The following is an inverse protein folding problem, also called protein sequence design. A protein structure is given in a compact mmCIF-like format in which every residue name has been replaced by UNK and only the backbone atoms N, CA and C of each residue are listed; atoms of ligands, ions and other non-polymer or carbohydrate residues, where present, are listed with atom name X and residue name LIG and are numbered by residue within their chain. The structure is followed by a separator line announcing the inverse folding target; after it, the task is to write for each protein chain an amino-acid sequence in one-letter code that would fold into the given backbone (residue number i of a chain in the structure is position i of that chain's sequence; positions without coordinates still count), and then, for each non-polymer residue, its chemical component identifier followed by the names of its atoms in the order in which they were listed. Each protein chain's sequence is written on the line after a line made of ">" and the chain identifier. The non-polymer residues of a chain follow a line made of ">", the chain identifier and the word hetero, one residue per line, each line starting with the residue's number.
data_IF_229029721950
#
_entry.id   IF_229029721950
#
_cell.length_a   1.000
_cell.length_b   1.000
_cell.length_c   1.000
_cell.angle_alpha   90.00
_cell.angle_beta   90.00
_cell.angle_gamma   90.00
#
_symmetry.space_group_name_H-M   'P 1'
#
loop_
_entity.id
_entity.type
_entity.pdbx_description
1 polymer ?
#
# COMPACT_ATOMS: atom_id res chain seq x y z
N UNK A 1 -46.70 26.99 7.94
CA UNK A 1 -47.04 25.59 7.07
C UNK A 1 -48.48 25.46 6.77
N UNK A 2 -49.86 26.13 7.60
CA UNK A 2 -50.80 26.32 7.41
C UNK A 2 -50.89 26.88 5.86
N UNK A 3 -50.25 27.86 5.66
CA UNK A 3 -50.40 28.99 5.03
C UNK A 3 -50.00 28.75 3.48
N UNK A 4 -48.99 27.35 3.41
CA UNK A 4 -48.66 26.82 2.05
C UNK A 4 -49.67 25.82 1.68
N UNK A 5 -50.01 25.07 2.56
CA UNK A 5 -51.08 24.14 2.13
C UNK A 5 -52.31 24.73 1.55
N UNK A 6 -52.87 25.85 2.32
CA UNK A 6 -53.90 26.62 1.14
C UNK A 6 -53.34 27.40 -0.13
N UNK A 7 -52.27 27.78 -0.28
CA UNK A 7 -51.79 28.17 -1.58
C UNK A 7 -51.78 27.00 -2.28
N UNK A 8 -51.41 26.16 -1.94
CA UNK A 8 -51.56 25.17 -2.94
C UNK A 8 -53.12 24.69 -2.92
N UNK A 9 -53.95 24.36 -2.09
CA UNK A 9 -55.41 23.93 -2.32
C UNK A 9 -55.23 22.24 -2.17
N UNK A 10 -54.54 22.10 -1.14
CA UNK A 10 -53.51 20.60 -0.67
C UNK A 10 -53.98 20.31 0.97
N UNK A 11 -54.72 19.36 1.06
CA UNK A 11 -54.92 18.65 2.45
C UNK A 11 -53.26 18.89 3.49
N UNK A 12 -53.16 19.32 4.53
CA UNK A 12 -51.84 18.93 5.06
C UNK A 12 -51.22 17.76 5.27
N UNK A 13 -52.13 16.22 5.26
CA UNK A 13 -52.20 15.04 4.81
C UNK A 13 -51.41 14.79 3.58
N UNK A 14 -51.97 15.20 2.90
CA UNK A 14 -51.62 15.13 1.22
C UNK A 14 -50.34 15.71 1.26
N UNK A 15 -50.03 16.86 1.63
CA UNK A 15 -48.72 17.56 1.23
C UNK A 15 -47.80 16.52 1.86
N UNK A 16 -47.97 16.09 3.36
CA UNK A 16 -46.85 15.20 3.50
C UNK A 16 -46.83 13.96 3.42
N UNK A 17 -48.02 13.09 2.65
CA UNK A 17 -47.53 12.21 1.90
C UNK A 17 -46.54 12.21 0.45
N UNK A 18 -47.05 13.21 -0.36
CA UNK A 18 -46.34 13.83 -1.20
C UNK A 18 -44.79 13.65 -1.13
N UNK A 19 -44.41 14.60 0.04
CA UNK A 19 -43.29 15.03 0.21
C UNK A 19 -42.63 13.75 0.91
N UNK A 20 -43.40 12.59 1.23
CA UNK A 20 -42.62 11.21 1.62
C UNK A 20 -42.45 10.52 0.45
N UNK A 21 -43.22 10.78 -0.71
CA UNK A 21 -43.02 9.71 -2.10
C UNK A 21 -42.03 10.53 -2.63
N UNK A 22 -41.85 11.83 -2.88
CA UNK A 22 -40.87 12.46 -3.41
C UNK A 22 -39.02 12.31 -2.68
N UNK A 23 -39.48 12.19 -1.25
CA UNK A 23 -38.11 11.60 -0.37
C UNK A 23 -37.77 10.56 -0.77
N UNK A 24 -38.80 9.68 -0.70
CA UNK A 24 -38.11 8.19 -1.24
C UNK A 24 -38.08 8.04 -2.42
N UNK A 25 -38.35 8.42 -3.86
CA UNK A 25 -37.87 8.18 -4.84
C UNK A 25 -36.73 9.00 -5.23
N UNK A 26 -35.84 10.02 -4.73
CA UNK A 26 -34.83 10.59 -4.29
C UNK A 26 -33.60 9.79 -3.57
N UNK A 27 -34.17 8.89 -3.00
CA UNK A 27 -33.41 7.74 -1.99
C UNK A 27 -32.98 6.50 -2.76
N UNK A 28 -34.04 6.28 -3.75
CA UNK A 28 -34.37 4.83 -4.23
C UNK A 28 -33.23 5.33 -5.93
N UNK A 29 -33.48 6.49 -6.04
CA UNK A 29 -32.49 6.88 -7.64
C UNK A 29 -30.87 6.90 -6.76
N UNK A 30 -30.77 7.67 -5.50
CA UNK A 30 -29.22 7.57 -5.23
C UNK A 30 -29.14 6.43 -5.13
N UNK A 31 -29.79 5.73 -4.39
CA UNK A 31 -28.84 3.92 -4.17
C UNK A 31 -28.59 3.38 -5.43
N UNK A 32 -29.37 3.57 -6.03
CA UNK A 32 -29.49 3.20 -7.56
C UNK A 32 -28.07 3.96 -8.55
N UNK A 33 -27.82 4.90 -8.07
CA UNK A 33 -26.92 5.73 -8.63
C UNK A 33 -24.98 5.03 -8.03
N UNK A 34 -25.31 4.71 -6.55
CA UNK A 34 -24.17 4.41 -5.79
C UNK A 34 -23.76 2.82 -6.46
N UNK A 35 -24.91 2.22 -6.77
CA UNK A 35 -24.79 0.71 -7.06
C UNK A 35 -24.00 0.79 -8.20
N UNK A 36 -24.26 1.80 -9.49
CA UNK A 36 -24.05 1.69 -10.86
C UNK A 36 -22.73 2.20 -10.81
N UNK A 37 -22.33 3.19 -9.73
CA UNK A 37 -20.73 3.61 -9.46
C UNK A 37 -19.97 2.56 -9.01
N UNK A 38 -20.37 1.66 -8.01
CA UNK A 38 -19.67 0.57 -7.60
C UNK A 38 -19.45 -0.76 -8.64
N UNK A 39 -20.27 -0.96 -9.38
CA UNK A 39 -20.15 -2.32 -10.57
C UNK A 39 -19.17 -1.08 -11.51
N UNK A 40 -19.21 0.29 -12.10
CA UNK A 40 -18.32 0.70 -12.92
C UNK A 40 -16.75 0.51 -12.46
N UNK A 41 -16.36 1.16 -11.19
CA UNK A 41 -15.34 0.69 -10.17
C UNK A 41 -14.46 -0.62 -10.22
N UNK A 42 -15.53 -1.53 -10.14
CA UNK A 42 -15.03 -2.74 -10.38
C UNK A 42 -14.66 -3.56 -11.21
N UNK A 43 -15.18 -3.04 -12.23
CA UNK A 43 -14.68 -2.88 -13.52
C UNK A 43 -12.97 -3.72 -13.49
N UNK A 44 -12.26 -2.46 -12.91
CA UNK A 44 -10.75 -2.38 -12.98
C UNK A 44 -10.50 -2.84 -11.51
N UNK A 45 -11.24 -2.89 -10.75
CA UNK A 45 -10.86 -3.21 -9.30
C UNK A 45 -11.70 -4.09 -8.82
N UNK A 46 -11.75 -5.58 -9.30
CA UNK A 46 -13.07 -6.19 -8.60
C UNK A 46 -13.12 -6.58 -6.87
N UNK A 47 -11.82 -6.56 -6.32
CA UNK A 47 -12.04 -6.54 -5.16
C UNK A 47 -11.75 -5.54 -4.13
N UNK A 48 -12.21 -4.55 -4.83
CA UNK A 48 -12.15 -2.82 -4.15
C UNK A 48 -13.06 -3.30 -2.84
N UNK A 49 -12.68 -2.77 -1.65
CA UNK A 49 -13.63 -2.80 -0.74
C UNK A 49 -14.71 -1.13 -0.10
N UNK A 50 -15.43 -1.89 0.61
CA UNK A 50 -16.51 -0.59 0.46
C UNK A 50 -15.58 1.00 1.42
N UNK A 51 -14.61 0.79 1.97
CA UNK A 51 -13.90 2.37 2.56
C UNK A 51 -13.29 2.85 1.12
N UNK A 52 -12.53 1.96 0.59
CA UNK A 52 -11.82 3.03 -0.56
C UNK A 52 -12.73 2.98 -1.42
N UNK A 53 -14.07 2.53 -1.73
CA UNK A 53 -15.34 3.06 -2.80
C UNK A 53 -15.79 4.14 -2.25
N UNK A 54 -16.17 4.59 -0.38
CA UNK A 54 -16.21 5.73 0.06
C UNK A 54 -15.75 7.00 -0.63
N UNK A 55 -14.50 6.49 -0.09
CA UNK A 55 -13.50 7.87 -0.58
C UNK A 55 -13.27 8.32 -1.70
N UNK A 56 -13.15 7.22 -2.95
CA UNK A 56 -13.19 7.45 -3.94
C UNK A 56 -14.65 8.40 -4.77
N UNK A 57 -15.64 8.02 -3.92
CA UNK A 57 -17.37 8.34 -4.59
C UNK A 57 -17.10 9.65 -3.81
N UNK A 58 -16.76 10.16 -2.77
CA UNK A 58 -16.75 11.29 -1.79
C UNK A 58 -15.67 12.35 -2.66
N UNK A 59 -15.10 11.86 -3.22
CA UNK A 59 -13.59 13.01 -3.95
C UNK A 59 -14.54 12.78 -5.29
N UNK A 60 -15.00 12.50 -5.90
CA UNK A 60 -16.21 12.69 -7.42
C UNK A 60 -17.51 12.97 -7.26
N UNK A 61 -18.09 12.77 -5.94
CA UNK A 61 -19.17 13.71 -5.86
C UNK A 61 -19.54 14.07 -4.54
N UNK A 62 -18.88 14.27 -3.47
CA UNK A 62 -18.99 14.47 -2.23
C UNK A 62 -19.76 15.68 -1.97
N UNK A 63 -19.37 16.87 -2.72
CA UNK A 63 -19.61 18.31 -3.16
C UNK A 63 -20.74 18.43 -4.34
N UNK A 64 -21.05 17.46 -4.26
CA UNK A 64 -22.83 17.37 -5.87
C UNK A 64 -23.83 17.29 -4.77
N UNK A 65 -24.39 18.39 -5.26
CA UNK A 65 -25.91 18.91 -4.19
C UNK A 65 -26.86 17.48 -4.28
N UNK A 66 -26.98 16.47 -3.41
CA UNK A 66 -28.35 15.45 -3.73
C UNK A 66 -27.70 13.75 -3.67
N UNK A 67 -26.06 14.23 -3.93
CA UNK A 67 -25.00 13.02 -4.33
C UNK A 67 -24.36 11.99 -3.15
N UNK A 68 -24.65 12.95 -2.25
CA UNK A 68 -23.81 13.19 -0.44
C UNK A 68 -24.29 11.55 -0.12
N UNK A 69 -23.03 10.45 0.41
CA UNK A 69 -23.26 9.52 0.98
C UNK A 69 -22.48 9.50 1.48
N UNK A 70 -22.87 9.10 3.03
CA UNK A 70 -21.87 8.82 4.60
C UNK A 70 -21.42 7.22 3.96
N UNK A 71 -20.32 6.92 4.94
CA UNK A 71 -19.30 5.23 4.58
C UNK A 71 -20.47 4.48 5.04
N UNK A 72 -20.82 4.64 6.38
CA UNK A 72 -21.95 3.63 7.01
C UNK A 72 -23.46 3.22 6.30
N UNK A 73 -23.91 4.23 5.48
CA UNK A 73 -25.31 3.97 4.40
C UNK A 73 -24.57 3.67 3.09
N UNK A 74 -23.06 3.73 2.83
CA UNK A 74 -22.52 2.99 1.02
C UNK A 74 -22.28 1.89 1.58
N UNK A 75 -21.71 1.23 2.83
CA UNK A 75 -21.68 0.07 3.44
C UNK A 75 -23.00 -1.05 3.25
N UNK A 76 -24.23 -0.18 3.49
CA UNK A 76 -25.39 -0.66 4.02
C UNK A 76 -25.71 -0.98 2.73
N UNK A 77 -25.71 -0.05 1.49
CA UNK A 77 -26.44 0.06 0.08
C UNK A 77 -25.35 -1.56 -0.49
N UNK A 78 -24.44 -1.50 -0.10
CA UNK A 78 -23.10 -2.74 -0.77
C UNK A 78 -23.48 -3.99 -0.54
N UNK A 79 -24.01 -3.76 0.50
CA UNK A 79 -24.65 -5.63 1.64
C UNK A 79 -25.76 -5.38 0.74
N UNK A 80 -26.97 -4.83 1.14
CA UNK A 80 -28.44 -4.54 0.61
C UNK A 80 -28.06 -5.21 -1.15
N UNK A 81 -27.78 -5.30 -1.37
CA UNK A 81 -27.69 -5.13 -2.93
C UNK A 81 -26.48 -6.64 -3.22
N UNK A 82 -25.95 -7.53 -2.59
CA UNK A 82 -24.99 -8.44 -2.76
C UNK A 82 -23.98 -7.99 -3.36
N UNK A 83 -23.30 -6.64 -2.97
CA UNK A 83 -22.04 -6.44 -3.71
C UNK A 83 -21.06 -6.65 -2.30
N UNK A 84 -20.97 -7.50 -1.54
CA UNK A 84 -20.16 -7.24 -0.32
C UNK A 84 -18.84 -8.27 -1.39
N UNK A 85 -17.75 -7.63 -1.05
CA UNK A 85 -16.44 -8.27 -1.24
C UNK A 85 -15.97 -9.77 -0.10
N UNK A 86 -15.80 -10.92 -0.45
CA UNK A 86 -15.40 -11.97 0.28
C UNK A 86 -13.66 -12.33 0.29
N UNK A 87 -13.09 -11.98 1.19
CA UNK A 87 -12.07 -12.68 1.47
C UNK A 87 -11.23 -13.85 1.55
N UNK A 88 -10.44 -14.43 0.02
CA UNK A 88 -10.49 -15.78 0.15
C UNK A 88 -9.50 -15.99 1.45
N UNK A 89 -9.62 -17.47 2.10
CA UNK A 89 -8.37 -17.60 2.94
C UNK A 89 -7.06 -17.71 2.19
N UNK A 90 -6.32 -17.94 2.49
CA UNK A 90 -5.04 -18.33 1.62
C UNK A 90 -4.05 -19.39 2.04
N UNK A 91 -3.04 -20.25 1.79
CA UNK A 91 -2.22 -20.82 2.03
C UNK A 91 -0.72 -20.42 2.76
N UNK A 92 0.08 -20.39 2.93
CA UNK A 92 1.34 -19.61 3.15
C UNK A 92 2.05 -20.55 2.32
N UNK A 93 2.54 -20.14 1.27
CA UNK A 93 3.86 -20.78 0.02
C UNK A 93 5.32 -20.02 0.56
N UNK A 94 6.58 -20.47 1.05
CA UNK A 94 7.71 -20.31 1.11
C UNK A 94 8.17 -20.30 -0.26
N UNK A 95 9.14 -19.57 -0.44
CA UNK A 95 10.06 -19.22 -1.26
C UNK A 95 11.54 -20.32 -0.98
N UNK A 96 11.88 -20.86 -1.84
CA UNK A 96 13.86 -21.11 -1.57
C UNK A 96 14.56 -20.31 -1.81
N UNK A 97 15.27 -19.99 -0.32
CA UNK A 97 16.40 -19.01 -1.08
C UNK A 97 17.76 -19.72 -0.49
N UNK A 98 17.76 -20.79 -0.70
CA UNK A 98 19.23 -21.70 -0.67
C UNK A 98 20.22 -21.41 -1.84
N UNK A 99 20.74 -20.76 -2.03
CA UNK A 99 21.71 -20.47 -3.72
C UNK A 99 23.21 -19.91 -2.68
N UNK A 100 23.96 -20.02 -3.69
CA UNK A 100 25.49 -19.55 -3.16
C UNK A 100 25.89 -18.23 -3.96
N UNK A 101 24.71 -17.61 -4.32
CA UNK A 101 24.96 -16.06 -5.09
C UNK A 101 25.54 -15.12 -3.27
N UNK A 102 26.12 -14.22 -4.03
CA UNK A 102 26.68 -13.24 -2.77
C UNK A 102 24.75 -12.46 -2.15
N UNK A 103 25.16 -12.27 -0.92
CA UNK A 103 23.96 -11.56 -0.20
C UNK A 103 24.27 -10.08 0.20
N UNK A 104 23.17 -9.36 0.53
CA UNK A 104 23.38 -7.80 0.60
C UNK A 104 22.96 -8.10 2.19
N UNK A 105 23.37 -6.69 2.85
CA UNK A 105 23.10 -6.44 4.31
C UNK A 105 21.19 -5.90 4.59
N UNK A 106 20.68 -5.86 5.19
CA UNK A 106 19.42 -5.36 5.00
C UNK A 106 19.65 -3.55 6.03
N UNK A 107 19.60 -2.96 4.75
CA UNK A 107 19.90 -1.52 5.12
C UNK A 107 18.53 -0.77 5.33
N UNK A 108 17.24 -1.49 5.23
CA UNK A 108 16.02 -0.72 5.50
C UNK A 108 15.42 -1.00 6.96
N UNK A 109 16.03 -1.90 7.82
CA UNK A 109 15.38 -2.60 8.86
C UNK A 109 15.15 -1.60 9.69
N UNK A 110 15.41 -0.28 9.94
CA UNK A 110 15.58 0.90 11.12
C UNK A 110 15.38 1.77 10.10
N UNK A 111 14.42 2.07 8.64
CA UNK A 111 14.67 3.29 8.13
C UNK A 111 12.91 3.23 8.08
N UNK A 112 12.04 4.38 8.31
CA UNK A 112 11.11 4.87 8.05
C UNK A 112 11.19 5.89 6.57
N UNK A 113 10.86 5.86 5.58
CA UNK A 113 11.23 6.46 4.47
C UNK A 113 10.09 7.88 4.39
N UNK A 114 10.65 8.63 4.36
CA UNK A 114 10.25 10.31 4.54
C UNK A 114 10.32 11.28 3.52
N UNK A 115 10.56 10.67 2.15
CA UNK A 115 10.60 10.94 1.05
C UNK A 115 10.35 10.15 -0.59
N UNK A 116 9.62 10.07 -1.72
CA UNK A 116 9.98 9.57 -2.96
C UNK A 116 11.19 8.95 -2.98
N UNK A 117 11.25 8.13 -3.81
CA UNK A 117 12.01 7.55 -4.13
C UNK A 117 13.54 7.34 -3.29
N UNK A 118 13.06 6.68 -2.27
CA UNK A 118 14.31 6.77 -0.95
C UNK A 118 14.05 4.97 -1.02
N UNK A 119 13.32 4.34 -0.94
CA UNK A 119 13.26 3.01 -1.11
C UNK A 119 12.57 2.43 -1.80
N UNK A 120 13.00 1.67 -3.02
CA UNK A 120 12.14 0.70 -3.80
C UNK A 120 12.37 -0.83 -2.91
N UNK A 121 11.00 -1.33 -3.70
CA UNK A 121 11.02 -3.13 -2.63
C UNK A 121 10.84 -3.58 -3.83
N UNK A 122 10.97 -4.64 -4.07
CA UNK A 122 11.11 -5.60 -5.32
C UNK A 122 10.60 -7.11 -4.54
N UNK A 123 9.72 -7.22 -5.55
CA UNK A 123 9.44 -9.20 -5.13
C UNK A 123 8.48 -9.65 -6.44
N UNK A 124 8.61 -10.58 -6.89
CA UNK A 124 8.00 -11.90 -7.60
C UNK A 124 6.76 -12.14 -7.36
N UNK A 125 5.95 -11.81 -7.61
CA UNK A 125 4.61 -12.80 -7.83
C UNK A 125 4.20 -13.71 -8.50
N UNK A 126 3.62 -14.95 -8.62
CA UNK A 126 3.41 -16.13 -9.42
C UNK A 126 2.01 -15.95 -9.57
N UNK A 127 1.36 -16.07 -10.68
CA UNK A 127 -0.02 -15.63 -11.57
C UNK A 127 -0.56 -17.10 -12.39
N UNK A 128 -1.40 -17.65 -11.92
CA UNK A 128 -1.75 -18.82 -12.45
C UNK A 128 -1.79 -18.36 -13.79
N UNK A 129 -2.36 -19.51 -14.96
CA UNK A 129 -2.85 -19.25 -16.12
C UNK A 129 -3.13 -20.99 -16.77
N UNK A 130 -4.24 -20.81 -17.30
CA UNK A 130 -4.77 -21.78 -17.83
C UNK A 130 -5.22 -22.14 -19.45
N UNK A 131 -3.38 -22.54 -19.77
CA UNK A 131 -3.34 -22.32 -21.19
C UNK A 131 -4.93 -23.11 -22.57
N UNK A 132 -5.29 -24.08 -21.80
CA UNK A 132 -5.93 -25.13 -22.43
C UNK A 132 -8.13 -24.37 -21.96
N UNK A 133 -9.14 -24.20 -22.62
CA UNK A 133 -10.63 -23.75 -21.87
C UNK A 133 -10.80 -25.19 -21.44
N UNK A 134 -10.38 -26.38 -21.70
CA UNK A 134 -11.19 -27.48 -20.66
C UNK A 134 -9.73 -27.97 -19.81
N UNK A 135 -8.83 -27.77 -19.74
CA UNK A 135 -7.25 -28.48 -18.98
C UNK A 135 -7.42 -28.31 -17.44
N UNK A 136 -7.73 -29.04 -16.71
CA UNK A 136 -7.40 -28.63 -15.17
C UNK A 136 -5.98 -28.50 -14.70
N UNK A 137 -5.02 -28.75 -15.80
CA UNK A 137 -3.95 -28.00 -15.67
C UNK A 137 -3.70 -26.24 -15.85
N UNK A 138 -2.74 -25.84 -14.61
CA UNK A 138 -2.58 -24.66 -15.01
C UNK A 138 -1.15 -24.46 -14.85
N UNK A 139 -0.28 -23.92 -15.22
CA UNK A 139 0.95 -23.10 -15.22
C UNK A 139 0.45 -21.76 -14.63
N UNK A 140 2.02 -21.16 -14.24
CA UNK A 140 2.53 -19.80 -13.67
C UNK A 140 3.28 -19.00 -14.88
N UNK A 141 2.50 -18.02 -15.07
CA UNK A 141 3.70 -16.80 -15.30
C UNK A 141 4.18 -15.64 -14.17
N UNK A 142 4.85 -15.27 -13.98
CA UNK A 142 5.79 -14.17 -13.10
C UNK A 142 5.01 -12.74 -13.39
N UNK A 143 4.79 -12.34 -12.30
CA UNK A 143 4.92 -10.73 -12.48
C UNK A 143 6.09 -10.08 -11.33
N UNK A 144 6.95 -9.86 -12.06
CA UNK A 144 8.09 -8.58 -11.05
C UNK A 144 7.48 -7.52 -10.86
N UNK A 145 7.71 -7.23 -9.91
CA UNK A 145 7.07 -5.39 -9.61
C UNK A 145 8.08 -4.50 -8.31
N UNK A 146 8.46 -3.43 -8.73
CA UNK A 146 8.95 -2.71 -8.28
C UNK A 146 7.74 -1.60 -7.15
N UNK A 147 8.05 -1.07 -6.26
CA UNK A 147 6.88 -0.30 -5.56
C UNK A 147 7.83 0.71 -4.57
N UNK A 148 7.83 1.82 -5.06
CA UNK A 148 7.80 2.78 -3.94
C UNK A 148 7.48 2.93 -2.29
N UNK A 149 8.69 2.44 -1.20
CA UNK A 149 7.89 2.00 0.27
C UNK A 149 7.10 3.60 0.64
N UNK A 150 7.62 4.78 0.21
CA UNK A 150 6.83 5.51 0.82
C UNK A 150 5.64 6.52 -0.08
N UNK A 151 5.92 6.30 -1.51
CA UNK A 151 4.49 6.92 -2.24
C UNK A 151 3.29 5.51 -2.02
N UNK A 152 4.02 4.06 -2.05
CA UNK A 152 3.05 2.89 -2.43
C UNK A 152 3.21 2.85 -3.85
N UNK A 153 3.59 3.72 -4.77
CA UNK A 153 3.51 3.60 -6.54
C UNK A 153 4.11 2.44 -6.31
N UNK A 154 3.50 1.80 -7.57
CA UNK A 154 3.96 0.54 -8.40
C UNK A 154 4.66 1.72 -9.60
N UNK A 155 6.10 1.46 -9.23
CA UNK A 155 7.49 2.18 -9.93
C UNK A 155 7.67 1.94 -11.43
N UNK A 156 7.93 0.07 -11.16
CA UNK A 156 8.03 -0.17 -12.25
C UNK A 156 7.37 -2.55 -12.57
N UNK A 157 7.24 -2.58 -13.28
CA UNK A 157 6.70 -3.59 -13.52
C UNK A 157 7.09 -4.70 -14.87
N UNK A 158 7.06 -5.75 -14.84
CA UNK A 158 7.33 -6.89 -16.05
C UNK A 158 6.33 -8.10 -15.41
N UNK A 159 5.99 -8.81 -17.05
CA UNK A 159 5.45 -9.68 -16.85
C UNK A 159 6.39 -10.64 -17.45
N UNK A 160 6.64 -11.81 -16.75
CA UNK A 160 7.47 -13.08 -17.66
C UNK A 160 7.16 -14.56 -17.71
N UNK A 161 7.40 -15.30 -18.65
CA UNK A 161 6.56 -16.98 -18.56
C UNK A 161 7.43 -17.48 -18.09
N UNK A 162 8.76 -17.19 -17.47
CA UNK A 162 9.86 -18.03 -16.57
C UNK A 162 10.42 -16.74 -15.08
N UNK A 163 11.04 -17.64 -14.57
CA UNK A 163 11.76 -16.83 -13.59
C UNK A 163 13.26 -16.57 -13.68
N UNK A 164 13.40 -15.84 -15.02
CA UNK A 164 14.27 -15.46 -15.46
C UNK A 164 14.72 -13.97 -14.88
N UNK A 165 16.29 -13.68 -14.59
CA UNK A 165 16.59 -12.64 -14.27
C UNK A 165 16.33 -11.66 -15.01
N UNK A 166 15.90 -11.37 -16.41
CA UNK A 166 15.36 -10.24 -17.34
C UNK A 166 14.15 -9.82 -17.02
N UNK A 167 13.38 -10.63 -16.38
CA UNK A 167 12.25 -10.01 -16.73
C UNK A 167 12.01 -8.82 -15.36
N UNK A 168 12.86 -9.34 -14.22
CA UNK A 168 13.44 -8.09 -13.09
C UNK A 168 14.34 -7.15 -13.64
N UNK A 169 14.99 -7.49 -14.58
CA UNK A 169 16.02 -6.39 -15.48
C UNK A 169 14.84 -4.97 -15.84
N UNK A 170 13.91 -5.60 -16.43
CA UNK A 170 13.28 -4.80 -17.24
C UNK A 170 11.79 -4.14 -16.39
N UNK A 171 11.89 -4.86 -15.39
CA UNK A 171 11.19 -3.92 -14.71
C UNK A 171 11.85 -2.70 -13.55
N UNK A 172 13.18 -3.14 -13.44
CA UNK A 172 14.25 -1.94 -12.80
C UNK A 172 14.18 -1.35 -13.94
N UNK A 173 14.15 -1.14 -15.15
CA UNK A 173 14.73 -0.16 -16.08
C UNK A 173 13.23 0.44 -16.22
N UNK A 174 11.93 0.05 -16.11
CA UNK A 174 11.19 0.76 -16.37
C UNK A 174 10.61 1.82 -15.02
N UNK A 175 11.20 1.68 -14.26
CA UNK A 175 11.22 2.21 -12.93
C UNK A 175 12.33 3.61 -12.90
N UNK A 176 13.51 2.94 -13.75
CA UNK A 176 14.34 3.97 -13.80
C UNK A 176 14.00 4.93 -14.72
N UNK A 177 13.52 4.78 -15.47
CA UNK A 177 13.20 5.84 -16.88
C UNK A 177 11.88 6.54 -16.30
N UNK A 178 10.97 5.95 -15.09
CA UNK A 178 10.26 7.52 -14.71
C UNK A 178 11.12 8.41 -13.71
N UNK A 179 12.09 8.04 -13.44
CA UNK A 179 12.93 9.19 -12.28
C UNK A 179 13.51 10.30 -13.52
N UNK A 180 12.99 9.98 -14.95
CA UNK A 180 13.34 11.47 -15.89
C UNK A 180 14.52 12.05 -15.59
N UNK A 181 15.83 11.20 -15.14
CA UNK A 181 17.08 12.32 -14.91
C UNK A 181 17.28 12.62 -13.90
N UNK A 182 16.24 12.54 -12.85
CA UNK A 182 16.20 12.61 -11.67
C UNK A 182 17.55 11.57 -10.78
N UNK A 183 18.63 12.16 -10.01
CA UNK A 183 19.44 11.47 -9.65
C UNK A 183 18.96 10.11 -8.73
N UNK A 184 19.91 9.22 -9.03
CA UNK A 184 19.56 7.83 -8.12
C UNK A 184 20.29 8.01 -6.62
N UNK A 185 20.77 9.04 -6.28
CA UNK A 185 21.11 9.36 -5.21
C UNK A 185 20.77 9.28 -3.85
N UNK A 186 20.76 8.27 -2.86
CA UNK A 186 20.51 7.63 -1.73
C UNK A 186 18.91 6.73 -1.79
N UNK A 187 18.89 6.16 -3.35
CA UNK A 187 18.45 5.23 -3.47
C UNK A 187 18.29 3.80 -2.93
N UNK A 188 17.72 3.49 -2.18
CA UNK A 188 17.95 1.49 -1.52
C UNK A 188 16.98 0.78 -2.40
N UNK A 189 17.39 -0.50 -3.32
CA UNK A 189 16.82 -1.70 -3.76
C UNK A 189 16.90 -2.28 -2.28
N UNK A 190 15.40 -3.21 -2.32
CA UNK A 190 15.53 -3.57 -1.44
C UNK A 190 14.23 -5.07 -2.14
N UNK A 191 15.06 -6.34 -1.64
CA UNK A 191 13.95 -7.25 -2.27
C UNK A 191 14.53 -8.62 -1.38
N UNK A 192 13.95 -9.71 -1.62
CA UNK A 192 14.20 -10.87 -1.23
C UNK A 192 15.51 -11.31 -1.42
N UNK A 193 16.10 -12.43 -0.73
CA UNK A 193 17.00 -13.77 -1.75
C UNK A 193 17.09 -14.42 -2.65
N UNK A 194 15.69 -13.84 -3.53
CA UNK A 194 15.79 -14.45 -4.75
C UNK A 194 16.98 -14.36 -5.57
N UNK A 195 17.15 -15.64 -6.16
CA UNK A 195 18.40 -16.07 -7.08
C UNK A 195 18.76 -14.89 -8.65
N UNK A 196 17.10 -14.14 -8.57
CA UNK A 196 16.95 -13.20 -9.59
C UNK A 196 17.82 -11.96 -9.25
N UNK A 197 17.63 -11.38 -7.62
CA UNK A 197 18.00 -10.03 -7.52
C UNK A 197 19.51 -10.05 -7.10
N UNK A 198 19.75 -11.62 -6.87
CA UNK A 198 20.95 -11.85 -6.24
C UNK A 198 22.36 -11.99 -7.16
N UNK A 199 21.39 -12.44 -8.56
CA UNK A 199 21.83 -12.73 -9.98
C UNK A 199 22.76 -11.10 -10.47
N UNK A 200 24.58 -12.01 -10.69
CA UNK A 200 25.47 -10.39 -11.40
C UNK A 200 24.74 -9.69 -12.11
N UNK A 201 23.72 -9.93 -13.49
CA UNK A 201 23.24 -9.04 -14.26
C UNK A 201 22.56 -7.98 -13.40
N UNK A 202 21.88 -7.91 -12.76
CA UNK A 202 20.85 -7.27 -12.03
C UNK A 202 21.92 -6.46 -10.48
N UNK A 203 22.56 -6.97 -10.15
CA UNK A 203 23.97 -6.90 -8.94
C UNK A 203 24.58 -5.40 -9.83
N UNK A 204 25.31 -6.16 -10.88
CA UNK A 204 25.67 -4.71 -11.62
C UNK A 204 24.91 -4.05 -12.57
N UNK A 205 23.58 -3.87 -12.92
CA UNK A 205 22.93 -2.70 -13.30
C UNK A 205 22.15 -2.03 -12.06
N UNK A 206 22.37 -2.53 -10.92
CA UNK A 206 21.98 -1.29 -9.68
C UNK A 206 23.07 -0.77 -9.06
N UNK A 207 24.45 -1.16 -8.99
CA UNK A 207 25.54 -0.41 -9.27
C UNK A 207 25.99 0.82 -10.07
N UNK A 208 26.09 0.02 -11.57
CA UNK A 208 25.63 1.01 -12.67
C UNK A 208 25.12 2.07 -12.24
N UNK A 209 23.91 1.99 -12.16
CA UNK A 209 22.72 3.30 -11.76
C UNK A 209 22.89 4.15 -10.31
N UNK A 210 24.16 3.28 -9.36
CA UNK A 210 24.65 3.86 -8.21
C UNK A 210 23.53 3.45 -6.66
N UNK A 211 22.49 2.60 -7.07
CA UNK A 211 21.60 2.46 -6.53
C UNK A 211 22.12 1.64 -5.50
N UNK A 212 22.20 1.94 -4.09
CA UNK A 212 22.26 0.90 -2.62
C UNK A 212 21.37 -0.46 -2.81
N UNK A 213 22.54 -1.63 -2.59
CA UNK A 213 21.89 -3.20 -2.06
C UNK A 213 21.40 -3.16 -0.94
N UNK A 214 19.97 -4.04 -0.97
CA UNK A 214 19.74 -4.58 0.58
C UNK A 214 18.76 -5.52 -0.02
N UNK A 215 18.84 -6.46 1.13
CA UNK A 215 18.05 -7.98 1.33
C UNK A 215 17.53 -8.25 2.42
N UNK A 216 16.50 -8.88 2.07
CA UNK A 216 15.91 -9.46 3.56
C UNK A 216 17.06 -9.93 4.45
N UNK A 217 16.83 -10.58 5.76
CA UNK A 217 18.04 -11.29 6.46
C UNK A 217 17.63 -12.54 6.35
N UNK A 218 16.36 -12.71 6.34
CA UNK A 218 15.57 -13.98 7.07
C UNK A 218 14.44 -14.53 5.45
N UNK A 219 14.30 -15.58 4.77
CA UNK A 219 13.40 -16.00 4.28
C UNK A 219 11.67 -15.70 5.16
N UNK A 220 11.55 -14.75 6.17
CA UNK A 220 10.65 -13.89 6.61
C UNK A 220 9.52 -13.11 6.04
N UNK A 221 8.43 -13.45 5.29
CA UNK A 221 7.36 -12.21 4.45
C UNK A 221 7.43 -11.11 5.16
N UNK A 222 7.73 -11.13 6.96
CA UNK A 222 7.92 -9.86 7.75
C UNK A 222 9.02 -9.11 7.03
N UNK A 223 9.84 -9.27 6.90
CA UNK A 223 10.98 -8.55 6.45
C UNK A 223 10.98 -7.75 5.01
N UNK A 224 9.88 -7.90 4.00
CA UNK A 224 9.69 -7.58 2.93
C UNK A 224 7.91 -6.84 3.09
N UNK A 225 7.11 -6.49 4.03
CA UNK A 225 5.67 -6.37 4.19
C UNK A 225 4.90 -5.33 2.84
N UNK A 226 6.08 -4.85 2.66
CA UNK A 226 5.23 -3.70 1.50
C UNK A 226 5.27 -4.57 0.06
N UNK A 227 6.10 -5.00 -0.62
CA UNK A 227 6.10 -5.54 -1.08
C UNK A 227 5.16 -6.94 -1.36
N UNK A 228 5.03 -7.47 -0.78
CA UNK A 228 3.75 -8.40 -0.08
C UNK A 228 2.51 -8.00 -0.09
N UNK A 229 2.89 -7.10 0.81
CA UNK A 229 1.09 -6.40 0.48
C UNK A 229 0.71 -5.97 -1.03
N UNK A 230 1.54 -5.68 -1.79
CA UNK A 230 1.43 -5.07 -3.27
C UNK A 230 0.88 -6.14 -3.85
N UNK A 231 1.80 -7.01 -3.86
CA UNK A 231 1.86 -8.35 -4.24
C UNK A 231 0.38 -9.21 -4.11
N UNK A 232 -0.28 -8.68 -2.98
CA UNK A 232 -1.30 -9.45 -2.49
C UNK A 232 -2.59 -8.44 -2.92
N UNK A 233 -2.42 -7.02 -2.82
CA UNK A 233 -3.71 -6.08 -3.68
C UNK A 233 -3.70 -6.39 -5.12
N UNK A 234 -2.45 -6.65 -6.18
CA UNK A 234 -2.56 -6.95 -7.49
C UNK A 234 -3.47 -8.39 -7.60
N UNK A 235 -3.02 -8.97 -7.15
CA UNK A 235 -3.19 -10.44 -7.75
C UNK A 235 -4.74 -10.70 -6.83
N UNK A 236 -5.24 -9.76 -5.66
CA UNK A 236 -6.47 -10.21 -5.09
C UNK A 236 -7.70 -9.58 -5.16
N UNK A 237 -7.45 -7.89 -5.63
CA UNK A 237 -8.00 -7.38 -5.87
C UNK A 237 -8.16 -6.99 -7.19
N UNK A 238 -7.04 -6.68 -8.09
CA UNK A 238 -7.37 -6.30 -9.30
C UNK A 238 -7.67 -7.49 -10.32
N UNK A 239 -6.95 -8.80 -9.96
CA UNK A 239 -6.81 -10.08 -10.49
C UNK A 239 -7.76 -10.97 -9.62
N UNK A 240 -8.92 -10.53 -9.56
CA UNK A 240 -10.15 -11.48 -8.21
C UNK A 240 -10.72 -11.61 -9.84
N UNK A 241 -11.30 -12.92 -9.01
CA UNK A 241 -11.73 -14.15 -9.93
C UNK A 241 -11.99 -14.17 -11.67
N UNK A 242 -10.34 -13.22 -12.15
CA UNK A 242 -9.80 -13.74 -13.54
C UNK A 242 -9.33 -14.40 -13.89
N UNK A 243 -9.65 -15.22 -14.75
CA UNK A 243 -8.92 -16.77 -15.20
C UNK A 243 -8.38 -16.07 -16.46
N UNK A 244 -6.94 -16.33 -16.31
CA UNK A 244 -5.76 -15.82 -17.52
C UNK A 244 -5.34 -17.43 -18.06
N UNK A 245 -5.03 -17.44 -20.08
CA UNK A 245 -4.88 -18.03 -20.34
C UNK A 245 -3.53 -17.94 -20.70
N UNK A 246 -2.70 -16.88 -20.49
CA UNK A 246 -1.28 -16.71 -21.07
C UNK A 246 -0.64 -15.58 -20.23
N UNK A 247 0.61 -15.58 -20.29
CA UNK A 247 0.99 -14.47 -19.76
C UNK A 247 1.25 -13.06 -20.63
N UNK A 248 0.64 -13.39 -21.43
CA UNK A 248 0.56 -11.50 -22.69
C UNK A 248 -1.16 -11.33 -22.31
N UNK A 249 -1.61 -12.59 -21.92
CA UNK A 249 -3.38 -11.68 -21.24
C UNK A 249 -3.03 -10.60 -19.96
N UNK A 250 -1.98 -11.27 -18.99
CA UNK A 250 -1.85 -10.88 -17.17
C UNK A 250 -0.86 -9.32 -17.93
N UNK A 251 -0.40 -9.62 -18.83
CA UNK A 251 0.74 -8.58 -19.53
C UNK A 251 -0.54 -6.92 -19.85
N UNK A 252 -1.18 -7.50 -20.76
CA UNK A 252 -2.56 -6.37 -21.47
C UNK A 252 -3.06 -5.86 -20.45
N UNK A 253 -3.58 -6.29 -19.17
CA UNK A 253 -4.65 -5.87 -18.00
C UNK A 253 -3.46 -5.11 -17.07
N UNK A 254 -1.95 -5.48 -16.94
CA UNK A 254 -1.55 -4.38 -16.14
C UNK A 254 -1.22 -2.81 -16.31
N UNK A 255 -0.96 -2.24 -17.51
CA UNK A 255 -0.94 -0.87 -17.89
C UNK A 255 -2.58 -0.65 -16.67
N UNK A 256 -3.17 -0.72 -16.85
CA UNK A 256 -4.84 -0.13 -16.92
C UNK A 256 -4.62 -0.33 -15.23
N UNK A 257 -4.56 -1.73 -14.50
CA UNK A 257 -4.57 -2.05 -13.07
C UNK A 257 -3.21 -0.83 -12.82
N UNK A 258 -1.90 -1.04 -12.92
CA UNK A 258 -1.12 0.28 -12.31
C UNK A 258 -1.48 1.74 -12.73
N UNK A 259 -1.97 2.36 -13.50
CA UNK A 259 -2.83 3.45 -13.55
C UNK A 259 -3.90 3.75 -12.63
N UNK A 260 -4.97 2.75 -12.43
CA UNK A 260 -5.76 3.03 -11.48
C UNK A 260 -5.24 2.58 -10.02
N UNK A 261 -4.54 2.05 -9.79
CA UNK A 261 -3.55 1.73 -8.43
C UNK A 261 -2.83 3.09 -7.79
N UNK A 262 -1.96 3.38 -8.57
CA UNK A 262 -1.65 4.57 -8.53
C UNK A 262 -1.90 5.85 -8.50
N UNK A 263 -3.55 6.30 -9.98
CA UNK A 263 -3.76 7.66 -9.84
C UNK A 263 -5.52 7.60 -9.32
N UNK A 264 -6.26 6.13 -8.82
CA UNK A 264 -7.42 6.37 -7.98
C UNK A 264 -7.71 5.50 -7.17
N UNK A 265 -6.93 4.85 -6.64
CA UNK A 265 -7.14 3.79 -5.37
C UNK A 265 -6.54 4.62 -3.87
N UNK A 266 -7.39 5.15 -2.91
CA UNK A 266 -7.24 5.35 -2.10
C UNK A 266 -5.92 4.30 -1.29
N UNK A 267 -5.02 4.88 -0.62
CA UNK A 267 -4.34 3.82 0.46
C UNK A 267 -4.30 4.06 1.74
N UNK A 268 -4.74 3.54 2.42
CA UNK A 268 -5.17 3.46 4.15
C UNK A 268 -3.98 4.26 4.66
N UNK A 269 -2.96 3.08 4.50
CA UNK A 269 -1.53 3.65 4.98
C UNK A 269 -0.71 4.95 4.53
N UNK A 270 -1.39 6.01 3.47
CA UNK A 270 -1.21 7.09 2.88
C UNK A 270 -2.66 8.02 3.58
N UNK A 271 -3.24 8.02 4.65
CA UNK A 271 -4.23 8.14 5.22
C UNK A 271 -5.51 8.54 4.12
N UNK A 272 -5.31 7.87 3.11
CA UNK A 272 -6.64 7.75 1.91
C UNK A 272 -6.38 8.53 0.87
N UNK A 273 -4.94 9.12 0.96
CA UNK A 273 -4.33 9.40 -0.39
C UNK A 273 -4.18 8.47 -1.56
N UNK A 274 -4.03 8.86 -2.81
CA UNK A 274 -3.32 7.98 -3.93
C UNK A 274 -1.80 8.00 -3.81
N UNK A 275 -0.92 6.85 -4.47
CA UNK A 275 0.12 7.04 -4.72
C UNK A 275 0.76 8.47 -5.05
N UNK A 276 -0.24 8.41 -5.87
CA UNK A 276 0.83 9.49 -6.90
C UNK A 276 0.20 10.81 -6.41
N UNK A 277 -0.54 11.43 -5.23
CA UNK A 277 -0.66 12.48 -4.12
C UNK A 277 0.49 12.57 -3.34
N UNK A 278 0.60 10.68 -3.10
CA UNK A 278 2.13 11.01 -1.63
C UNK A 278 3.13 11.03 -2.65
N UNK A 279 3.21 11.24 -3.81
CA UNK A 279 5.00 11.43 -4.86
C UNK A 279 5.34 12.69 -4.74
N UNK A 280 4.04 13.65 -4.33
CA UNK A 280 4.41 14.86 -4.60
C UNK A 280 4.79 15.27 -3.26
N UNK A 281 4.84 14.83 -2.16
CA UNK A 281 5.05 15.00 -0.62
C UNK A 281 6.15 14.94 -0.15
N UNK A 282 7.26 14.83 0.81
CA UNK A 282 7.72 14.51 1.65
C UNK A 282 7.63 14.83 3.09
N UNK A 283 8.56 14.34 4.02
CA UNK A 283 8.32 14.20 5.65
C UNK A 283 7.32 13.18 5.98
N UNK A 284 7.10 12.89 7.38
CA UNK A 284 6.70 12.16 7.66
C UNK A 284 5.11 11.63 7.06
N UNK A 285 4.25 10.96 6.29
CA UNK A 285 3.36 10.85 6.06
C UNK A 285 1.97 10.37 7.45
N UNK A 286 0.95 11.52 7.58
CA UNK A 286 0.10 11.07 9.38
C UNK A 286 -0.26 9.35 8.88
N UNK A 287 -0.39 8.42 9.05
CA UNK A 287 -0.90 7.34 9.14
C UNK A 287 -2.82 7.49 10.55
N UNK A 288 -3.81 6.60 9.88
CA UNK A 288 -4.56 6.21 10.64
C UNK A 288 -3.99 5.62 11.95
N UNK A 289 -3.50 4.41 11.55
CA UNK A 289 -2.54 3.63 12.79
C UNK A 289 -1.83 3.57 12.27
N UNK A 290 -0.45 3.41 13.44
CA UNK A 290 0.72 3.65 13.47
C UNK A 290 1.20 1.90 13.47
N UNK A 291 1.86 1.36 12.67
CA UNK A 291 2.33 0.01 12.28
C UNK A 291 3.44 -0.31 14.14
N UNK A 292 3.36 -1.81 14.58
CA UNK A 292 4.40 -2.08 15.82
C UNK A 292 5.62 -1.37 15.41
N UNK A 293 6.32 -1.80 14.10
CA UNK A 293 7.60 -1.59 13.89
C UNK A 293 7.77 -0.13 13.99
N UNK A 294 7.46 0.87 13.13
CA UNK A 294 7.24 2.67 13.53
C UNK A 294 6.72 3.17 15.17
N UNK A 295 5.88 2.10 16.10
CA UNK A 295 6.01 2.69 17.35
C UNK A 295 7.51 2.13 18.17
N UNK A 296 7.91 0.50 17.59
CA UNK A 296 8.77 0.59 18.30
C UNK A 296 10.22 1.40 17.76
N UNK A 297 10.46 2.07 16.92
CA UNK A 297 11.35 3.40 16.19
C UNK A 297 11.21 4.20 16.97
N UNK A 298 9.84 4.81 17.14
CA UNK A 298 9.62 5.93 17.84
C UNK A 298 9.86 5.85 18.80
N UNK A 299 9.93 4.97 19.81
CA UNK A 299 9.90 4.50 21.18
C UNK A 299 11.81 4.54 21.19
N UNK A 300 12.60 4.16 20.50
CA UNK A 300 13.98 4.08 20.55
C UNK A 300 14.52 5.38 20.30
N UNK A 301 14.00 5.97 19.58
CA UNK A 301 14.26 7.76 19.10
C UNK A 301 14.45 8.35 20.89
N UNK A 302 12.95 8.51 21.34
CA UNK A 302 12.64 8.84 22.24
C UNK A 302 13.78 8.12 23.97
N UNK A 303 14.21 7.35 23.65
CA UNK A 303 15.14 6.65 25.04
C UNK A 303 16.18 7.23 24.54
N UNK A 304 17.28 7.43 23.32
CA UNK A 304 18.27 7.73 22.86
C UNK A 304 18.65 8.89 22.93
N UNK A 305 17.34 9.85 22.59
CA UNK A 305 16.94 11.47 22.87
C UNK A 305 17.08 11.87 24.68
N UNK A 306 16.22 10.71 25.16
CA UNK A 306 16.69 10.88 26.67
C UNK A 306 17.34 10.58 27.50
N UNK A 307 18.37 9.47 27.16
CA UNK A 307 19.49 9.52 27.29
C UNK A 307 20.96 10.57 26.61
N UNK A 308 20.82 11.08 25.78
CA UNK A 308 21.57 12.38 25.28
C UNK A 308 20.84 13.58 25.73
N UNK A 309 20.04 13.49 26.91
CA UNK A 309 19.47 14.61 27.53
C UNK A 309 19.88 14.93 29.15
N UNK A 310 20.32 13.47 29.11
CA UNK A 310 20.24 13.02 30.85
C UNK A 310 21.80 13.59 31.36
N UNK A 311 22.17 14.99 31.77
CA UNK A 311 23.09 15.34 32.42
C UNK A 311 24.67 14.56 33.19
N UNK A 312 25.33 15.42 32.49
CA UNK A 312 26.62 14.68 33.09
C UNK A 312 26.57 15.83 33.83
N UNK A 313 26.25 15.26 35.27
CA UNK A 313 26.37 15.73 36.68
C UNK A 313 26.70 14.45 37.48
N UNK A 314 27.50 13.81 37.90
CA UNK A 314 27.55 13.37 39.01
C UNK A 314 29.21 12.51 38.74
N UNK A 315 30.25 13.31 38.67
CA UNK A 315 31.49 13.11 39.24
C UNK A 315 32.17 14.53 39.61
N UNK A 316 31.76 14.77 40.51
CA UNK A 316 32.65 15.78 41.14
C UNK A 316 31.80 16.03 42.40
N UNK A 317 31.96 15.11 43.47
CA UNK A 317 32.07 14.81 44.96
C UNK A 317 32.75 13.81 45.63
N UNK A 318 34.62 13.78 45.04
CA UNK A 318 34.96 12.11 46.26
C UNK A 318 36.12 12.98 46.01
N UNK A 319 36.84 14.16 46.15
CA UNK A 319 38.30 14.52 46.48
C UNK A 319 38.09 15.31 47.86
N UNK A 320 38.50 15.23 48.99
CA UNK A 320 38.79 15.75 49.32
C UNK A 320 38.08 15.74 50.99
N UNK A 321 38.57 14.01 51.95
CA UNK A 321 38.34 14.24 53.45
C UNK A 321 39.32 13.35 53.65
N UNK A 322 40.44 13.63 53.87
CA UNK A 322 41.58 12.98 54.40
C UNK A 322 42.07 13.46 54.97
N UNK A 323 42.59 14.11 56.09
CA UNK A 323 42.61 15.05 57.39
C UNK A 323 43.19 13.88 58.67
N UNK A 324 44.23 13.94 59.37
CA UNK A 324 44.66 12.86 60.42
C UNK A 324 44.27 13.49 61.57
N UNK A 325 43.65 12.54 62.28
CA UNK A 325 43.47 12.83 64.16
C UNK A 325 44.07 12.41 64.99
N UNK A 326 44.92 12.50 65.27
CA UNK A 326 46.00 12.20 66.31
C UNK A 326 45.75 12.05 67.75
N UNK A 327 46.33 10.79 68.16
CA UNK A 327 46.51 9.74 69.82
C UNK A 327 46.10 11.26 70.31
N UNK A 328 45.64 10.83 71.60
CA UNK A 328 46.20 11.10 72.94
C UNK A 328 45.61 9.63 73.97
N UNK A 329 46.67 9.11 74.32
CA UNK A 329 46.58 8.32 75.45
C UNK A 329 45.38 8.56 76.60
N UNK A 330 44.77 7.56 77.36
CA UNK A 330 44.35 7.69 78.56
C UNK A 330 43.60 6.05 78.82
#
# INVERSE_FOLDING_TARGET
>A
MASICGLLGMRKQAFYQHKKRDSRHRRLMLEEFVVQFVLETRQTDPGIGGDKLHEIYKRRYGNTPGLSVGRDRMERIISENGLTVRKKRRKPRTTDSRHGLPLYPNLIKDVIPIRPNQIWVADITYIPIWPGRNSDEYRFCYLSMLTDSYTKEIVGWCVGETLETRYCIEALKMAVERLAGLETIDLTHHSDRGVQYASEAYVELLNELGVKISMTESGDPRDNPVAERQNGTVKNEFMKDIVFHSAAQVRSVMPRIVEFYNTQRPHMSLDGMMPSEAAKMTGRIRKRWVSYRERYLDNLEIKEGASALAPQTLNLIDQDFSSPVNKFQG
#
